data_IF_202966167551
#
_entry.id   IF_202966167551
#
_cell.length_a   1.000
_cell.length_b   1.000
_cell.length_c   1.000
_cell.angle_alpha   90.00
_cell.angle_beta   90.00
_cell.angle_gamma   90.00
#
_symmetry.space_group_name_H-M   'P 1'
#
loop_
_entity.id
_entity.type
_entity.pdbx_description
1 polymer ?
#
# COMPACT_ATOMS: atom_id res chain seq x y z
N UNK A 1 10.29 -14.59 -24.28
CA UNK A 1 10.40 -13.86 -23.80
C UNK A 1 9.84 -13.81 -22.74
N UNK A 2 10.12 -13.96 -21.64
CA UNK A 2 9.33 -13.76 -19.90
C UNK A 2 8.62 -12.73 -20.44
N UNK A 3 6.99 -12.82 -20.46
CA UNK A 3 6.04 -11.64 -20.13
C UNK A 3 6.51 -10.50 -18.81
N UNK A 4 7.10 -9.65 -18.96
CA UNK A 4 7.71 -8.44 -17.36
C UNK A 4 5.91 -8.09 -16.70
N UNK A 5 5.49 -8.24 -16.03
CA UNK A 5 4.75 -8.36 -14.94
C UNK A 5 4.69 -7.11 -13.91
N UNK A 6 3.62 -6.53 -13.90
CA UNK A 6 3.64 -5.47 -13.30
C UNK A 6 2.57 -6.00 -11.47
N UNK A 7 3.11 -5.96 -10.36
CA UNK A 7 2.36 -6.43 -9.01
C UNK A 7 2.17 -5.04 -8.64
N UNK A 8 0.45 -4.86 -8.67
CA UNK A 8 0.32 -4.23 -7.54
C UNK A 8 -0.48 -4.36 -6.52
N UNK A 9 0.17 -3.32 -5.18
CA UNK A 9 0.00 -3.84 -3.84
C UNK A 9 -1.37 -2.77 -3.89
N UNK A 10 -2.69 -3.30 -3.31
CA UNK A 10 -3.70 -2.17 -3.12
C UNK A 10 -3.42 -1.83 -2.01
N UNK A 11 -4.59 -0.70 -1.25
CA UNK A 11 -4.89 -0.24 -0.28
C UNK A 11 -6.26 -0.84 0.26
N UNK A 12 -6.61 -1.11 1.23
CA UNK A 12 -7.89 -0.93 1.65
C UNK A 12 -8.27 -2.02 2.56
N UNK A 13 -7.47 -3.14 3.01
CA UNK A 13 -7.73 -4.95 2.89
C UNK A 13 -8.83 -4.70 4.14
N UNK A 14 -8.83 -4.28 5.48
CA UNK A 14 -9.94 -3.93 6.22
C UNK A 14 -11.11 -2.79 5.79
N UNK A 15 -10.67 -1.68 5.27
CA UNK A 15 -11.12 -0.59 4.88
C UNK A 15 -11.93 -0.98 3.96
N UNK A 16 -11.81 -1.44 2.81
CA UNK A 16 -12.24 -1.65 1.67
C UNK A 16 -12.93 -3.44 1.35
N UNK A 17 -12.87 -3.68 2.52
CA UNK A 17 -13.41 -5.46 2.09
C UNK A 17 -14.45 -5.48 1.48
N UNK A 18 -15.53 -5.32 1.68
CA UNK A 18 -16.85 -5.44 0.58
C UNK A 18 -16.40 -5.06 -0.60
N UNK A 19 -16.00 -3.93 -0.71
CA UNK A 19 -15.02 -3.58 -2.43
C UNK A 19 -14.89 -5.03 -3.22
N UNK A 20 -13.87 -5.50 -1.99
CA UNK A 20 -12.91 -7.04 -2.89
C UNK A 20 -13.71 -8.08 -3.12
N UNK A 21 -14.82 -8.09 -2.04
CA UNK A 21 -15.82 -9.25 -2.45
C UNK A 21 -15.95 -9.23 -3.73
N UNK A 22 -16.31 -8.28 -4.56
CA UNK A 22 -17.03 -8.07 -5.87
C UNK A 22 -15.80 -7.83 -6.77
N UNK A 23 -14.57 -6.66 -7.01
CA UNK A 23 -13.50 -6.57 -7.28
C UNK A 23 -13.05 -7.66 -7.84
N UNK A 24 -12.49 -8.42 -6.84
CA UNK A 24 -11.44 -9.62 -6.99
C UNK A 24 -12.05 -10.62 -7.60
N UNK A 25 -13.69 -11.64 -7.91
CA UNK A 25 -14.23 -12.14 -8.71
C UNK A 25 -14.03 -11.93 -10.32
N UNK A 26 -14.17 -10.57 -10.27
CA UNK A 26 -14.61 -9.92 -11.50
C UNK A 26 -12.77 -9.51 -12.43
N UNK A 27 -11.90 -9.31 -11.70
CA UNK A 27 -10.36 -9.25 -12.00
C UNK A 27 -10.25 -10.75 -12.12
N UNK A 28 -10.10 -12.23 -11.41
CA UNK A 28 -9.97 -13.16 -11.76
C UNK A 28 -10.91 -13.80 -12.35
N UNK A 29 -11.97 -14.01 -12.97
CA UNK A 29 -12.76 -14.46 -13.86
C UNK A 29 -12.62 -13.60 -15.28
N UNK A 30 -12.53 -12.13 -14.93
CA UNK A 30 -12.78 -11.73 -16.30
C UNK A 30 -11.41 -10.76 -16.95
N UNK A 31 -10.49 -11.58 -17.30
CA UNK A 31 -9.27 -11.28 -17.28
C UNK A 31 -8.88 -10.40 -18.72
N UNK A 32 -10.10 -10.47 -19.68
CA UNK A 32 -10.11 -10.19 -20.54
C UNK A 32 -10.01 -8.08 -20.67
N UNK A 33 -10.68 -7.59 -19.74
CA UNK A 33 -11.38 -6.37 -19.49
C UNK A 33 -9.40 -5.83 -18.77
N UNK A 34 -9.04 -6.33 -18.05
CA UNK A 34 -7.94 -6.07 -17.93
C UNK A 34 -6.32 -6.11 -18.48
N UNK A 35 -5.82 -4.86 -18.23
CA UNK A 35 -4.08 -5.24 -18.79
C UNK A 35 -3.38 -6.75 -18.68
N UNK A 36 -3.01 -7.48 -19.91
CA UNK A 36 -2.84 -9.04 -19.61
C UNK A 36 -1.30 -8.77 -18.74
N UNK A 37 -0.43 -7.59 -18.66
CA UNK A 37 1.09 -7.47 -17.78
C UNK A 37 0.56 -7.01 -16.23
N UNK A 38 -0.36 -6.83 -16.24
CA UNK A 38 -1.46 -6.68 -14.64
C UNK A 38 -1.29 -7.35 -13.46
N UNK A 39 -0.67 -7.62 -12.40
CA UNK A 39 -1.14 -8.99 -11.50
C UNK A 39 -1.54 -7.84 -10.40
N UNK A 40 -2.38 -8.62 -9.23
CA UNK A 40 -2.76 -8.12 -7.49
C UNK A 40 -1.32 -8.48 -6.95
N UNK A 41 -0.86 -8.07 -6.72
CA UNK A 41 0.48 -8.80 -5.97
C UNK A 41 0.02 -9.07 -4.55
N UNK A 42 -0.84 -7.57 -3.51
CA UNK A 42 -1.21 -7.89 -2.15
C UNK A 42 -1.98 -6.76 -1.94
N UNK A 43 -2.99 -7.34 -0.58
CA UNK A 43 -3.55 -6.20 -0.33
C UNK A 43 -2.68 -5.69 0.75
N UNK A 44 -3.48 -4.23 1.49
CA UNK A 44 -2.94 -4.16 2.64
C UNK A 44 -3.37 -3.07 3.67
N UNK A 45 -3.68 -3.50 4.73
CA UNK A 45 -4.47 -1.82 6.03
C UNK A 45 -4.29 -2.60 7.34
N UNK A 46 -5.15 -1.88 7.83
CA UNK A 46 -5.06 -2.36 9.46
C UNK A 46 -6.69 -1.96 9.84
N UNK A 47 -6.84 -2.81 10.97
CA UNK A 47 -7.69 -2.38 12.05
C UNK A 47 -7.68 -0.87 12.08
N UNK A 48 -8.91 -0.29 12.37
CA UNK A 48 -8.59 1.33 12.96
C UNK A 48 -8.23 1.79 14.62
N UNK A 49 -8.61 1.04 14.90
CA UNK A 49 -8.06 0.34 16.61
C UNK A 49 -6.73 -0.17 16.63
N UNK A 50 -5.79 -0.03 16.05
CA UNK A 50 -4.58 -1.11 16.30
C UNK A 50 -3.63 0.35 16.87
N UNK A 51 -3.01 -0.25 17.51
CA UNK A 51 -1.99 1.28 17.81
C UNK A 51 -1.01 1.25 17.19
N UNK A 52 -0.41 -0.14 16.84
CA UNK A 52 0.60 -0.26 16.14
C UNK A 52 0.61 0.47 14.56
N UNK A 53 -0.82 0.73 13.81
CA UNK A 53 -1.33 1.19 12.61
C UNK A 53 -0.49 2.56 12.59
N UNK A 54 -0.43 3.03 11.57
CA UNK A 54 0.24 4.39 11.12
C UNK A 54 0.07 4.90 9.49
N UNK A 55 0.59 5.61 8.96
CA UNK A 55 0.00 6.10 7.88
C UNK A 55 -1.41 6.74 8.01
N UNK A 56 -2.15 7.08 6.92
CA UNK A 56 -3.44 7.52 6.75
C UNK A 56 -4.20 6.73 6.76
N UNK A 57 -5.13 6.41 8.21
CA UNK A 57 -6.31 5.51 8.88
C UNK A 57 -7.40 5.56 8.08
N UNK A 58 -8.13 4.35 7.54
CA UNK A 58 -9.34 4.77 7.08
C UNK A 58 -10.27 3.56 8.49
N UNK A 59 -11.34 4.04 8.35
CA UNK A 59 -12.47 2.98 9.52
C UNK A 59 -12.13 1.53 9.16
N UNK A 60 -11.71 0.36 9.64
CA UNK A 60 -12.23 -0.83 9.13
C UNK A 60 -12.26 -1.88 9.97
N UNK A 61 -13.77 -2.29 10.19
CA UNK A 61 -14.73 -3.07 10.79
C UNK A 61 -13.92 -4.80 10.44
N UNK A 62 -13.93 -4.92 9.78
CA UNK A 62 -13.76 -6.45 9.46
C UNK A 62 -12.59 -7.53 9.92
N UNK A 63 -13.17 -8.55 10.46
CA UNK A 63 -12.36 -9.45 10.84
C UNK A 63 -11.29 -10.30 10.05
N UNK A 64 -9.87 -10.53 10.72
CA UNK A 64 -8.61 -10.77 10.67
C UNK A 64 -8.92 -12.09 9.77
N UNK A 65 -9.81 -13.02 10.23
CA UNK A 65 -10.26 -13.96 9.42
C UNK A 65 -11.22 -14.10 8.21
N UNK A 66 -12.13 -13.00 8.22
CA UNK A 66 -12.79 -12.92 6.83
C UNK A 66 -11.41 -12.06 6.23
N UNK A 67 -10.89 -11.27 6.09
CA UNK A 67 -9.51 -10.46 4.77
C UNK A 67 -9.28 -11.70 4.64
N UNK A 68 -8.28 -12.83 5.70
CA UNK A 68 -7.65 -13.48 4.90
C UNK A 68 -8.24 -14.65 4.37
N UNK A 69 -9.40 -14.90 4.58
CA UNK A 69 -10.30 -16.04 4.10
C UNK A 69 -10.34 -15.59 2.53
N UNK A 70 -10.71 -14.21 2.25
CA UNK A 70 -10.72 -13.78 0.71
C UNK A 70 -9.16 -13.73 -0.02
N UNK A 71 -8.09 -13.17 0.94
CA UNK A 71 -7.04 -12.87 -0.05
C UNK A 71 -6.56 -14.59 -0.20
N UNK A 72 -6.62 -15.04 0.73
CA UNK A 72 -6.23 -16.39 0.26
C UNK A 72 -7.25 -17.13 -0.74
N UNK A 73 -8.64 -16.94 -0.67
CA UNK A 73 -9.38 -17.63 -1.76
C UNK A 73 -8.64 -17.10 -3.65
N UNK A 74 -8.47 -16.07 -3.80
CA UNK A 74 -7.49 -15.55 -4.95
C UNK A 74 -5.94 -15.58 -4.93
N UNK A 75 -5.29 -16.23 -4.19
CA UNK A 75 -4.07 -16.49 -3.86
C UNK A 75 -2.87 -15.46 -3.78
N UNK A 76 -3.59 -14.37 -3.06
CA UNK A 76 -3.10 -12.49 -2.78
C UNK A 76 -2.64 -12.92 -1.56
N UNK A 77 -1.34 -12.30 -1.40
CA UNK A 77 -0.62 -12.14 0.29
C UNK A 77 -1.31 -10.37 0.80
N UNK A 78 -2.05 -10.88 1.99
CA UNK A 78 -2.34 -9.96 2.88
C UNK A 78 -1.33 -9.37 4.07
N UNK A 79 -1.37 -7.49 3.89
CA UNK A 79 -0.03 -7.22 4.76
C UNK A 79 -0.61 -6.28 5.74
N UNK A 80 -0.50 -6.43 6.71
CA UNK A 80 -0.79 -5.19 7.92
C UNK A 80 0.12 -4.40 8.05
N UNK A 81 -0.37 -3.18 7.85
CA UNK A 81 0.03 -1.49 8.15
C UNK A 81 0.56 -1.22 9.56
N UNK A 82 1.33 -1.56 10.29
CA UNK A 82 1.90 -1.27 11.66
C UNK A 82 3.35 -0.12 11.03
N UNK A 83 3.25 0.77 10.92
CA UNK A 83 3.79 1.61 10.09
C UNK A 83 3.97 3.09 11.55
N UNK A 84 2.95 3.03 12.67
CA UNK A 84 3.16 3.64 14.03
C UNK A 84 4.79 4.19 14.58
N UNK A 85 5.24 5.46 13.88
CA UNK A 85 6.63 5.74 14.02
C UNK A 85 6.93 5.57 15.43
N UNK A 86 6.04 6.09 16.68
CA UNK A 86 6.44 6.15 17.95
C UNK A 86 6.41 5.50 19.49
N UNK A 87 6.16 4.03 18.63
CA UNK A 87 6.16 2.93 19.31
C UNK A 87 7.35 3.05 20.50
N UNK A 88 6.67 2.41 21.76
CA UNK A 88 7.93 2.03 22.87
C UNK A 88 7.80 0.50 22.74
N UNK A 89 8.84 -0.10 24.19
CA UNK A 89 8.86 -1.57 24.37
C UNK A 89 7.42 -1.66 25.38
N UNK A 90 6.81 -0.84 26.02
CA UNK A 90 5.45 -1.04 26.66
C UNK A 90 4.11 -1.50 25.39
N UNK A 91 4.44 -1.02 24.13
CA UNK A 91 3.62 -1.24 23.28
C UNK A 91 3.28 -2.15 22.57
N UNK A 92 4.82 -3.13 22.73
CA UNK A 92 4.88 -4.74 22.04
C UNK A 92 4.11 -5.58 22.23
N UNK A 93 3.74 -5.63 23.62
CA UNK A 93 2.56 -6.67 24.53
C UNK A 93 1.39 -6.38 24.48
N UNK A 94 0.96 -5.34 23.15
CA UNK A 94 -0.41 -5.02 23.01
C UNK A 94 -1.02 -6.09 22.24
N UNK A 95 -1.95 -6.61 23.26
CA UNK A 95 -2.59 -8.26 22.75
C UNK A 95 -3.55 -8.38 21.41
N UNK A 96 -4.04 -7.26 21.08
CA UNK A 96 -4.69 -7.51 19.63
C UNK A 96 -3.77 -7.13 18.63
N UNK A 97 -2.79 -6.00 18.47
CA UNK A 97 -2.03 -6.04 17.58
C UNK A 97 -1.14 -7.99 17.41
N UNK A 98 -0.92 -8.40 18.52
CA UNK A 98 -0.05 -9.71 18.70
C UNK A 98 -1.31 -10.60 17.83
N UNK A 99 -2.55 -10.97 18.53
CA UNK A 99 -3.21 -11.34 17.61
C UNK A 99 -3.28 -11.58 16.34
N UNK A 100 -3.44 -10.07 15.82
CA UNK A 100 -3.48 -10.35 14.34
C UNK A 100 -1.95 -11.01 13.78
N UNK A 101 -1.45 -10.71 14.26
CA UNK A 101 0.39 -11.08 14.25
C UNK A 101 0.01 -12.53 13.84
N UNK A 102 -0.51 -13.05 14.78
CA UNK A 102 -0.83 -14.73 14.66
C UNK A 102 -1.83 -15.45 14.13
N UNK A 103 -2.87 -14.71 13.53
CA UNK A 103 -3.65 -14.91 12.73
C UNK A 103 -2.78 -15.31 11.27
N UNK A 104 -2.11 -13.85 10.58
CA UNK A 104 -1.58 -13.30 9.34
C UNK A 104 -0.54 -14.68 9.33
N UNK A 105 0.27 -15.07 10.48
CA UNK A 105 1.57 -15.75 10.42
C UNK A 105 1.35 -17.07 10.23
N UNK A 106 -0.32 -17.69 10.70
CA UNK A 106 -0.83 -19.10 9.97
C UNK A 106 -1.44 -19.48 8.97
N UNK A 107 -1.71 -18.33 8.45
CA UNK A 107 -2.36 -18.33 7.42
C UNK A 107 -1.87 -19.34 6.43
N UNK A 108 -2.43 -20.65 5.26
CA UNK A 108 -2.13 -21.37 4.54
C UNK A 108 -1.98 -20.05 3.06
N UNK A 109 -1.40 -20.11 2.55
CA UNK A 109 -0.97 -19.58 0.85
C UNK A 109 0.00 -18.85 1.23
N UNK A 110 -0.11 -17.80 -0.07
CA UNK A 110 0.90 -17.09 -0.06
C UNK A 110 1.44 -16.43 1.26
N UNK A 111 2.99 -15.98 1.18
CA UNK A 111 3.49 -15.92 2.50
C UNK A 111 2.73 -13.97 2.85
N UNK A 112 2.05 -13.79 4.12
CA UNK A 112 1.59 -12.77 4.55
C UNK A 112 2.72 -11.70 5.20
N UNK A 113 2.63 -10.31 5.14
CA UNK A 113 3.76 -9.64 5.70
C UNK A 113 2.65 -8.46 7.00
N UNK A 114 3.79 -7.70 7.35
CA UNK A 114 3.83 -6.29 7.85
C UNK A 114 4.75 -5.04 7.39
N UNK A 115 3.79 -3.99 7.20
CA UNK A 115 4.64 -2.40 6.41
C UNK A 115 4.78 -1.96 7.93
N UNK A 116 6.20 -1.86 8.11
CA UNK A 116 6.49 -1.28 9.05
C UNK A 116 7.46 -0.01 9.47
N UNK A 117 7.68 0.92 10.21
CA UNK A 117 8.59 2.13 10.27
C UNK A 117 9.34 1.96 11.38
N UNK A 118 9.41 1.31 12.49
CA UNK A 118 9.68 1.17 13.61
C UNK A 118 10.92 0.04 14.14
N UNK A 119 12.17 0.04 14.00
CA UNK A 119 13.09 -0.86 13.82
C UNK A 119 12.52 -1.33 15.32
N UNK A 120 12.30 -1.15 16.73
CA UNK A 120 11.72 -1.36 17.57
C UNK A 120 10.73 -3.11 17.35
N UNK A 121 9.87 -2.65 16.56
CA UNK A 121 8.32 -3.63 16.04
C UNK A 121 9.14 -4.39 15.12
N UNK A 122 9.80 -4.07 14.16
CA UNK A 122 10.74 -4.81 12.95
C UNK A 122 10.93 -6.31 14.35
N UNK A 123 11.95 -5.61 14.85
CA UNK A 123 12.94 -6.96 16.00
C UNK A 123 11.96 -7.74 16.35
N UNK A 124 10.79 -7.20 17.03
CA UNK A 124 10.15 -7.76 17.91
C UNK A 124 9.19 -9.03 17.23
N UNK A 125 8.86 -8.50 15.71
CA UNK A 125 7.97 -9.12 14.67
C UNK A 125 9.07 -10.14 14.13
N UNK A 126 10.50 -9.74 14.13
CA UNK A 126 11.26 -11.38 13.78
C UNK A 126 11.37 -12.11 14.53
N UNK A 127 11.51 -11.79 16.15
CA UNK A 127 11.59 -12.83 17.01
C UNK A 127 10.13 -13.43 17.38
N UNK A 128 8.93 -13.21 17.20
CA UNK A 128 8.37 -13.57 17.92
C UNK A 128 7.02 -14.47 16.35
N UNK A 129 7.37 -13.67 15.21
CA UNK A 129 6.54 -13.82 13.53
C UNK A 129 7.40 -14.31 12.72
N UNK A 130 8.88 -14.89 12.67
CA UNK A 130 9.49 -15.20 11.66
C UNK A 130 8.69 -15.51 10.09
N UNK A 131 7.47 -16.20 10.42
CA UNK A 131 6.71 -16.55 9.07
C UNK A 131 6.38 -15.36 7.76
N UNK A 132 6.20 -13.95 8.65
CA UNK A 132 5.79 -13.12 8.01
C UNK A 132 7.41 -12.43 7.52
N UNK A 133 6.72 -11.95 6.23
CA UNK A 133 7.54 -11.15 4.98
C UNK A 133 7.41 -9.21 5.97
N UNK A 134 8.47 -8.74 5.72
CA UNK A 134 8.81 -7.54 6.24
C UNK A 134 8.81 -6.50 4.88
N UNK A 135 7.88 -5.29 5.34
CA UNK A 135 8.02 -4.24 4.15
C UNK A 135 8.03 -3.16 5.06
N UNK A 136 9.58 -2.17 4.60
CA UNK A 136 9.99 -1.42 5.00
C UNK A 136 8.61 -0.21 4.31
N UNK A 137 8.10 0.60 5.43
CA UNK A 137 7.42 2.00 5.06
C UNK A 137 7.93 2.60 4.30
N UNK A 138 7.10 3.56 3.23
CA UNK A 138 6.88 4.84 3.16
C UNK A 138 6.98 6.43 4.05
N UNK A 139 6.51 5.80 5.50
CA UNK A 139 6.01 6.72 6.33
C UNK A 139 7.39 7.38 7.05
N UNK A 140 8.75 6.18 6.80
CA UNK A 140 10.16 6.54 7.10
C UNK A 140 10.93 8.35 6.62
N UNK A 141 10.05 8.52 5.11
CA UNK A 141 9.88 9.28 4.65
C UNK A 141 11.71 9.89 4.11
N UNK A 142 12.29 8.59 3.43
CA UNK A 142 13.53 8.37 2.82
C UNK A 142 13.16 9.49 1.95
N UNK A 143 13.90 10.60 1.45
CA UNK A 143 14.04 11.43 0.32
C UNK A 143 15.47 11.36 -0.21
N UNK A 144 16.07 11.07 0.13
CA UNK A 144 17.84 10.95 -0.09
C UNK A 144 18.04 9.75 -0.56
N UNK A 145 18.57 9.55 -1.78
CA UNK A 145 18.67 8.23 -2.62
C UNK A 145 19.55 7.44 -1.84
N UNK A 146 20.63 7.83 -0.94
CA UNK A 146 21.90 7.20 -0.67
C UNK A 146 21.18 6.33 0.53
N UNK A 147 20.13 7.35 1.47
CA UNK A 147 19.32 6.56 2.94
C UNK A 147 18.00 5.43 1.93
N UNK A 148 17.69 5.47 0.95
CA UNK A 148 16.95 4.41 0.45
C UNK A 148 17.73 3.53 -0.12
N UNK A 149 18.51 3.42 -0.15
CA UNK A 149 20.06 2.02 -1.33
C UNK A 149 20.08 1.59 -0.02
N UNK A 150 20.29 2.59 1.00
CA UNK A 150 20.86 1.56 2.75
C UNK A 150 19.58 0.38 3.30
N UNK A 151 18.94 1.58 3.08
CA UNK A 151 17.27 0.64 3.19
C UNK A 151 17.05 -0.37 2.33
N UNK A 152 17.05 -0.49 1.24
CA UNK A 152 17.37 -1.52 -0.16
C UNK A 152 18.04 -2.99 0.61
N UNK A 153 18.91 -2.41 0.79
CA UNK A 153 20.34 -3.37 1.02
C UNK A 153 20.09 -3.91 2.43
N UNK A 154 19.34 -3.76 3.35
CA UNK A 154 18.76 -4.17 4.56
C UNK A 154 18.43 -5.94 4.40
N UNK A 155 18.85 -7.02 4.95
CA UNK A 155 18.41 -8.06 4.67
C UNK A 155 16.88 -8.41 5.11
N UNK A 156 16.43 -7.80 6.24
CA UNK A 156 15.20 -7.80 6.86
C UNK A 156 14.00 -7.70 6.26
N UNK A 157 14.33 -6.60 5.04
CA UNK A 157 12.94 -6.44 4.09
C UNK A 157 13.08 -6.95 2.91
N UNK A 158 11.71 -7.70 2.72
CA UNK A 158 11.36 -7.88 1.47
C UNK A 158 10.79 -7.33 0.55
N UNK A 159 10.49 -6.03 0.64
CA UNK A 159 10.33 -4.93 0.48
C UNK A 159 10.46 -3.63 0.68
N UNK A 160 10.75 -2.56 -0.06
CA UNK A 160 11.08 -1.42 0.73
C UNK A 160 9.94 -0.26 -0.49
N UNK A 161 9.26 0.41 0.44
CA UNK A 161 8.48 1.72 -0.39
C UNK A 161 9.19 3.28 0.01
N UNK A 162 9.33 2.84 -1.33
CA UNK A 162 10.11 4.58 -1.29
C UNK A 162 9.72 5.82 -1.20
N UNK A 163 10.06 6.93 -1.06
CA UNK A 163 9.24 8.79 -0.94
C UNK A 163 8.95 8.63 -2.20
N UNK A 164 7.58 8.98 -2.50
CA UNK A 164 7.49 9.34 -3.67
C UNK A 164 8.10 10.41 -4.56
N UNK A 165 8.78 10.98 -3.88
CA UNK A 165 9.64 12.57 -4.35
C UNK A 165 10.81 11.38 -5.49
N UNK A 166 10.90 10.15 -4.85
CA UNK A 166 12.50 9.42 -5.64
C UNK A 166 12.13 8.90 -6.72
N UNK A 167 10.90 8.83 -7.25
CA UNK A 167 9.98 7.79 -7.96
C UNK A 167 10.94 8.21 -9.32
N UNK A 168 10.97 9.41 -9.66
CA UNK A 168 11.92 9.66 -10.79
C UNK A 168 13.33 9.56 -10.80
N UNK A 169 13.91 9.81 -9.98
CA UNK A 169 15.40 9.47 -9.43
C UNK A 169 16.08 8.94 -10.79
N UNK A 170 15.88 8.59 -12.11
CA UNK A 170 15.65 8.22 -13.01
C UNK A 170 17.33 7.19 -13.14
N UNK A 171 17.97 8.32 -13.06
CA UNK A 171 19.72 7.79 -13.28
C UNK A 171 20.15 6.96 -12.33
N UNK A 172 19.77 7.08 -11.02
CA UNK A 172 20.18 6.34 -9.81
C UNK A 172 19.49 5.44 -9.53
N UNK A 173 18.37 5.09 -9.66
CA UNK A 173 17.33 4.16 -9.88
C UNK A 173 17.48 2.93 -11.35
N UNK A 174 18.49 3.54 -12.19
CA UNK A 174 18.88 2.49 -13.53
C UNK A 174 20.38 2.29 -12.59
N UNK A 175 21.18 2.52 -12.06
CA UNK A 175 22.21 2.34 -11.42
C UNK A 175 22.30 1.47 -10.44
N UNK A 176 20.69 1.01 -9.91
CA UNK A 176 20.59 -0.16 -9.03
C UNK A 176 21.05 -1.26 -9.47
N UNK A 177 21.20 -2.43 -8.81
CA UNK A 177 21.28 -4.17 -8.97
C UNK A 177 19.86 -4.76 -9.41
N UNK A 178 19.49 -5.62 -9.55
CA UNK A 178 18.41 -6.63 -10.10
C UNK A 178 17.95 -6.44 -8.62
N UNK A 179 18.42 -7.65 -7.41
CA UNK A 179 18.08 -7.69 -6.19
C UNK A 179 17.53 -6.32 -5.74
N UNK A 180 18.03 -5.33 -5.80
CA UNK A 180 17.41 -4.19 -5.39
C UNK A 180 16.34 -3.27 -5.90
N UNK A 181 16.42 -3.70 -7.54
CA UNK A 181 14.76 -3.48 -8.02
C UNK A 181 13.84 -4.29 -7.58
N UNK A 182 13.91 -5.57 -7.40
CA UNK A 182 13.31 -6.52 -7.53
C UNK A 182 12.74 -6.13 -5.88
N UNK A 183 13.35 -5.05 -5.21
CA UNK A 183 12.57 -4.91 -3.31
C UNK A 183 12.25 -3.56 -3.26
N UNK A 184 11.91 -3.01 -4.84
CA UNK A 184 11.13 -1.61 -4.81
C UNK A 184 9.59 -1.18 -5.41
N UNK A 185 9.42 -0.66 -4.19
CA UNK A 185 7.52 -0.86 -4.23
C UNK A 185 7.23 0.77 -4.45
N UNK A 186 6.87 1.43 -5.51
CA UNK A 186 6.75 2.40 -5.80
C UNK A 186 5.40 2.60 -5.69
N UNK A 187 5.61 3.92 -4.91
CA UNK A 187 4.11 4.30 -4.42
C UNK A 187 3.54 5.42 -5.63
N UNK A 188 2.49 4.98 -6.45
CA UNK A 188 2.12 5.34 -7.66
C UNK A 188 1.29 6.75 -7.39
N UNK A 189 0.22 7.07 -6.53
CA UNK A 189 -0.74 8.08 -6.84
C UNK A 189 -0.62 8.78 -5.20
N UNK A 190 0.50 9.16 -4.66
CA UNK A 190 0.56 10.34 -4.21
C UNK A 190 0.20 11.71 -3.92
N UNK A 191 -0.94 12.13 -3.66
CA UNK A 191 -1.25 13.44 -3.26
C UNK A 191 -0.70 14.22 -2.50
N UNK A 192 0.30 14.26 -1.54
CA UNK A 192 1.03 15.01 -0.83
C UNK A 192 1.83 16.02 -1.61
N UNK A 193 2.15 17.29 -1.64
CA UNK A 193 2.62 18.01 -1.96
C UNK A 193 4.18 17.94 -2.34
N UNK A 194 4.40 17.81 -3.39
CA UNK A 194 5.76 17.35 -4.22
C UNK A 194 7.28 18.12 -2.77
N UNK A 195 6.77 19.28 -2.59
CA UNK A 195 7.54 20.62 -1.70
C UNK A 195 7.51 20.32 -0.23
N UNK A 196 6.40 19.31 -0.13
CA UNK A 196 6.00 19.27 1.40
C UNK A 196 7.26 18.76 2.25
N UNK A 197 7.52 19.67 3.70
CA UNK A 197 8.54 19.23 4.45
C UNK A 197 7.51 18.97 5.71
N UNK A 198 6.78 18.46 6.19
CA UNK A 198 6.09 18.15 6.86
C UNK A 198 5.38 16.93 7.05
N UNK A 199 5.85 16.32 5.85
CA UNK A 199 5.40 14.71 5.79
C UNK A 199 5.49 13.88 7.05
N UNK A 200 6.98 13.84 7.85
CA UNK A 200 7.14 13.45 8.61
C UNK A 200 6.23 13.58 10.32
N UNK A 201 6.06 15.24 10.41
CA UNK A 201 5.57 15.85 11.51
C UNK A 201 3.92 15.26 11.47
N UNK A 202 3.11 15.28 9.86
CA UNK A 202 2.04 14.62 9.99
C UNK A 202 1.95 13.04 9.95
N UNK A 203 2.92 12.23 9.55
CA UNK A 203 2.73 11.10 9.87
C UNK A 203 2.95 10.58 11.51
N UNK A 204 3.26 11.47 12.31
CA UNK A 204 3.60 11.20 13.94
C UNK A 204 2.52 11.50 14.33
N UNK A 205 1.67 12.79 13.96
CA UNK A 205 0.47 12.98 14.21
C UNK A 205 -0.81 12.03 14.38
N UNK A 206 -0.57 11.32 13.17
CA UNK A 206 -1.46 10.14 13.29
C UNK A 206 -0.82 9.09 14.18
N UNK A 207 0.50 8.64 14.78
CA UNK A 207 0.99 7.91 15.04
C UNK A 207 0.99 8.21 16.52
N UNK A 208 0.67 9.05 17.23
CA UNK A 208 0.08 9.88 18.70
C UNK A 208 -1.45 9.55 18.75
N UNK A 209 -2.55 9.78 17.77
CA UNK A 209 -3.52 9.54 17.86
C UNK A 209 -4.27 7.89 17.89
N UNK A 210 -3.12 7.05 17.39
CA UNK A 210 -3.06 5.66 17.33
C UNK A 210 -2.96 4.94 18.71
N UNK A 211 -2.07 5.97 19.69
CA UNK A 211 -1.91 5.65 20.87
C UNK A 211 -2.47 6.48 21.77
N UNK A 212 -3.49 7.11 21.30
CA UNK A 212 -4.20 7.52 22.63
C UNK A 212 -4.10 9.06 22.81
N UNK A 213 -3.28 9.50 22.17
CA UNK A 213 -2.71 10.98 22.34
C UNK A 213 -3.94 11.87 21.81
N UNK A 214 -3.70 13.07 21.62
CA UNK A 214 -4.60 14.28 21.40
C UNK A 214 -3.39 15.01 20.50
N UNK A 215 -3.86 14.67 19.02
CA UNK A 215 -2.89 15.38 18.63
C UNK A 215 -3.32 15.44 16.93
N UNK A 216 -3.07 16.87 16.43
CA UNK A 216 -3.51 17.10 15.40
C UNK A 216 -2.77 17.69 14.62
N UNK A 217 -2.49 17.50 13.40
CA UNK A 217 -1.65 18.27 12.03
C UNK A 217 -2.42 18.78 10.82
N UNK A 218 -2.35 20.52 10.79
CA UNK A 218 -3.00 20.66 9.79
C UNK A 218 -2.12 20.96 8.82
N UNK A 219 -2.53 20.31 7.21
CA UNK A 219 -1.53 20.59 6.62
C UNK A 219 -1.65 21.48 6.11
N UNK A 220 -0.62 22.58 5.88
CA UNK A 220 -0.06 23.77 5.08
C UNK A 220 -0.01 23.76 3.76
N UNK A 221 0.08 22.99 3.15
CA UNK A 221 -0.06 22.56 1.53
C UNK A 221 -1.45 23.40 0.73
N UNK A 222 -0.82 23.68 -0.46
CA UNK A 222 -1.50 24.39 -1.09
C UNK A 222 -2.79 23.62 -1.44
N UNK A 223 -4.06 23.78 -1.64
CA UNK A 223 -5.21 22.75 -2.08
C UNK A 223 -5.03 21.66 -0.64
N UNK A 224 -4.56 21.95 0.40
CA UNK A 224 -4.86 20.70 1.34
C UNK A 224 -6.49 20.99 2.03
N UNK A 225 -6.70 21.65 2.04
CA UNK A 225 -8.48 21.91 2.16
C UNK A 225 -9.23 21.26 1.27
N UNK A 226 -8.92 20.95 -0.03
CA UNK A 226 -9.93 20.43 -1.07
C UNK A 226 -9.87 18.73 -0.85
N UNK A 227 -9.20 18.29 0.42
CA UNK A 227 -9.04 16.88 0.35
C UNK A 227 -7.95 16.47 -0.82
N UNK A 228 -8.53 14.64 -0.80
CA UNK A 228 -7.62 14.06 -2.16
C UNK A 228 -8.60 13.72 -3.52
N UNK A 229 -7.88 14.80 -4.61
CA UNK A 229 -8.47 14.20 -5.55
C UNK A 229 -6.99 13.81 -6.63
N UNK A 230 -7.61 12.63 -7.61
CA UNK A 230 -7.33 11.63 -8.18
C UNK A 230 -6.83 12.51 -9.02
N UNK A 231 -7.00 13.82 -10.06
CA UNK A 231 -6.37 14.41 -11.35
C UNK A 231 -5.51 15.26 -10.69
N UNK A 232 -5.75 15.67 -9.12
CA UNK A 232 -4.46 16.61 -8.85
C UNK A 232 -3.47 15.77 -8.49
N UNK A 233 -4.10 14.33 -7.98
CA UNK A 233 -2.71 13.40 -7.60
C UNK A 233 -1.63 13.00 -8.92
N UNK A 234 -2.54 13.04 -10.14
CA UNK A 234 -1.93 12.58 -11.38
C UNK A 234 -0.68 13.94 -12.11
N UNK A 235 -1.05 15.16 -11.08
CA UNK A 235 -0.68 16.53 -11.26
C UNK A 235 0.85 16.56 -10.64
N UNK A 236 1.15 15.62 -9.70
CA UNK A 236 2.00 15.14 -8.55
C UNK A 236 3.06 15.17 -9.23
N UNK A 237 4.89 16.02 -9.30
CA UNK A 237 5.80 15.53 -10.11
C UNK A 237 6.41 14.20 -9.84
N UNK A 238 6.02 13.25 -8.85
CA UNK A 238 6.25 11.64 -8.55
C UNK A 238 5.25 10.72 -9.09
N UNK A 239 4.23 11.18 -9.80
CA UNK A 239 3.23 10.50 -10.11
C UNK A 239 3.71 9.61 -11.16
N UNK A 240 3.16 8.26 -11.31
CA UNK A 240 3.48 7.24 -12.08
C UNK A 240 1.75 6.92 -12.76
N UNK A 241 2.10 7.34 -14.07
CA UNK A 241 1.22 6.89 -14.94
C UNK A 241 0.98 5.67 -15.01
N UNK A 242 0.36 4.80 -15.92
CA UNK A 242 0.05 3.35 -16.46
C UNK A 242 1.25 3.73 -17.83
N UNK A 243 1.08 4.33 -18.46
CA UNK A 243 2.25 4.14 -19.85
C UNK A 243 3.27 4.49 -19.22
N UNK A 244 3.79 4.92 -17.78
CA UNK A 244 5.12 5.35 -17.26
C UNK A 244 5.81 4.33 -16.95
N UNK A 245 4.56 3.68 -15.98
CA UNK A 245 5.02 1.96 -15.65
C UNK A 245 5.37 0.73 -16.59
N UNK A 246 4.04 0.80 -17.64
CA UNK A 246 4.60 -0.32 -18.87
C UNK A 246 6.22 -0.10 -19.47
N UNK A 247 6.35 1.24 -19.82
CA UNK A 247 7.06 1.65 -20.91
C UNK A 247 8.58 2.56 -20.22
N UNK A 248 8.50 2.51 -18.51
CA UNK A 248 10.03 2.93 -18.24
C UNK A 248 10.46 2.38 -17.22
N UNK A 249 9.27 1.60 -16.18
CA UNK A 249 9.61 1.59 -15.15
C UNK A 249 9.72 -0.35 -15.45
N UNK A 250 8.97 -0.91 -15.92
CA UNK A 250 9.09 -2.17 -16.56
C UNK A 250 10.25 -2.88 -17.39
N UNK A 251 10.42 -2.18 -18.05
CA UNK A 251 11.88 -2.23 -18.84
C UNK A 251 13.31 -2.02 -18.48
N UNK A 252 13.20 -1.14 -17.13
CA UNK A 252 14.20 -0.70 -16.59
C UNK A 252 14.28 -2.10 -15.25
N UNK A 253 13.54 -2.91 -15.48
CA UNK A 253 13.84 -3.99 -14.36
C UNK A 253 12.62 -4.00 -13.13
N UNK A 254 12.10 -3.00 -12.48
CA UNK A 254 11.11 -2.56 -11.61
C UNK A 254 9.59 -3.48 -11.74
N UNK A 255 9.15 -3.86 -10.32
CA UNK A 255 7.43 -5.08 -10.93
C UNK A 255 6.59 -4.25 -9.91
N UNK A 256 7.48 -3.65 -8.84
CA UNK A 256 6.19 -3.56 -7.94
C UNK A 256 5.71 -2.49 -7.59
N UNK A 257 4.46 -1.93 -7.51
CA UNK A 257 3.84 -0.86 -7.66
C UNK A 257 2.92 -0.65 -6.56
N UNK A 258 2.80 0.22 -5.78
CA UNK A 258 1.96 0.41 -4.29
C UNK A 258 0.77 1.50 -4.98
N UNK A 259 -0.49 1.45 -4.82
CA UNK A 259 -1.74 2.28 -4.17
C UNK A 259 -1.78 2.81 -3.11
N UNK A 260 -1.74 3.95 -2.81
CA UNK A 260 -2.62 4.40 -1.60
C UNK A 260 -3.78 4.52 -1.57
N UNK A 261 -4.59 4.84 -0.70
CA UNK A 261 -6.06 5.46 -0.56
C UNK A 261 -6.85 4.58 0.52
N UNK A 262 -6.15 4.08 1.46
CA UNK A 262 -7.07 3.58 2.59
C UNK A 262 -8.25 3.75 3.05
N UNK A 263 -7.77 5.54 3.07
CA UNK A 263 -9.50 5.87 3.79
C UNK A 263 -10.33 6.80 2.86
N UNK A 264 -9.75 6.55 1.26
CA UNK A 264 -10.67 7.29 0.19
C UNK A 264 -12.32 7.25 -0.24
N UNK A 265 -12.32 5.39 0.51
CA UNK A 265 -13.49 5.05 0.07
C UNK A 265 -13.59 3.90 -0.93
N UNK A 266 -14.77 3.18 -1.69
CA UNK A 266 -14.61 2.46 -2.33
C UNK A 266 -14.82 3.14 -3.70
N UNK A 267 -15.46 4.11 -3.80
CA UNK A 267 -15.55 4.95 -5.20
C UNK A 267 -14.25 5.66 -5.64
N UNK A 268 -13.49 5.55 -4.71
CA UNK A 268 -12.10 6.55 -4.98
C UNK A 268 -11.00 5.34 -5.44
N UNK A 269 -11.04 4.44 -5.16
CA UNK A 269 -10.77 2.99 -4.98
C UNK A 269 -10.93 2.18 -6.50
N UNK A 270 -11.80 2.42 -6.42
CA UNK A 270 -12.13 1.85 -8.53
C UNK A 270 -11.75 2.68 -9.45
N UNK A 271 -12.11 3.90 -9.07
CA UNK A 271 -11.12 4.87 -10.03
C UNK A 271 -9.85 4.63 -10.24
N UNK A 272 -8.92 4.96 -8.80
CA UNK A 272 -7.52 3.78 -9.32
C UNK A 272 -7.62 2.77 -10.36
N UNK A 273 -8.69 1.43 -9.58
CA UNK A 273 -8.51 0.47 -10.22
C UNK A 273 -8.65 0.36 -11.84
N UNK A 274 -9.80 1.42 -12.31
CA UNK A 274 -10.32 1.38 -13.21
C UNK A 274 -8.63 2.09 -14.29
N UNK A 275 -8.44 3.41 -13.35
CA UNK A 275 -7.23 3.45 -14.27
C UNK A 275 -5.78 2.87 -14.08
N UNK A 276 -5.61 2.23 -13.39
CA UNK A 276 -4.28 1.16 -13.40
C UNK A 276 -4.23 -0.73 -13.90
N UNK A 277 -5.47 -0.77 -14.03
CA UNK A 277 -5.98 -2.17 -13.91
C UNK A 277 -6.49 -2.44 -15.25
N UNK A 278 -7.67 -1.49 -15.44
CA UNK A 278 -8.65 -2.09 -16.72
C UNK A 278 -8.52 -1.09 -18.09
N UNK A 279 -8.13 -2.12 -19.34
CA UNK A 279 -8.20 -1.25 -20.55
C UNK A 279 -9.17 -0.28 -20.65
N UNK A 280 -8.41 0.46 -21.06
CA UNK A 280 -9.69 1.77 -21.45
C UNK A 280 -11.02 1.59 -22.22
N UNK A 281 -10.86 0.39 -22.82
CA UNK A 281 -12.07 -0.25 -23.81
C UNK A 281 -13.16 -0.50 -22.47
N UNK A 282 -13.04 -1.27 -21.78
CA UNK A 282 -13.44 -1.82 -20.43
C UNK A 282 -14.03 -0.80 -19.42
N UNK A 283 -13.37 0.06 -19.23
CA UNK A 283 -13.71 0.99 -18.34
C UNK A 283 -15.12 0.97 -17.70
N UNK A 284 -16.15 1.41 -18.42
CA UNK A 284 -17.41 1.62 -18.67
C UNK A 284 -17.98 -0.05 -18.18
N UNK A 285 -17.70 -0.88 -19.12
CA UNK A 285 -18.18 -1.79 -18.10
C UNK A 285 -18.31 -3.06 -16.82
N UNK A 286 -16.32 -2.34 -16.48
CA UNK A 286 -15.98 -2.62 -15.16
C UNK A 286 -16.77 -1.53 -14.37
N UNK A 287 -17.08 -0.83 -14.59
CA UNK A 287 -17.80 0.28 -13.26
C UNK A 287 -19.06 -0.05 -13.53
N UNK A 288 -19.90 -0.50 -14.31
CA UNK A 288 -21.35 -0.90 -14.17
C UNK A 288 -21.04 -2.17 -13.47
N UNK A 289 -20.64 -3.29 -13.87
CA UNK A 289 -20.64 -4.56 -12.98
C UNK A 289 -20.30 -4.50 -11.44
N UNK A 290 -19.68 -3.31 -11.21
CA UNK A 290 -19.05 -2.58 -9.47
C UNK A 290 -20.57 -2.00 -9.25
N UNK A 291 -21.07 -0.89 -9.81
CA UNK A 291 -22.17 -0.01 -9.14
C UNK A 291 -23.55 -0.45 -9.27
N UNK A 292 -23.82 -1.08 -10.52
CA UNK A 292 -25.58 -1.41 -10.84
C UNK A 292 -25.45 -3.10 -10.28
N UNK A 293 -24.45 -3.87 -10.54
CA UNK A 293 -24.58 -5.45 -10.62
C UNK A 293 -24.36 -6.18 -8.94
N UNK A 294 -23.35 -5.04 -8.45
CA UNK A 294 -23.33 -5.50 -7.18
C UNK A 294 -22.63 -4.52 -6.03
N UNK A 295 -22.89 -3.61 -6.24
CA UNK A 295 -22.63 -2.40 -5.03
C UNK A 295 -23.66 -1.21 -5.20
N UNK A 296 -24.67 -1.11 -5.65
CA UNK A 296 -25.45 -0.55 -5.87
C UNK A 296 -25.86 0.69 -4.13
N UNK A 297 -25.78 -0.61 -3.17
CA UNK A 297 -25.61 0.44 -1.71
C UNK A 297 -24.57 0.86 -1.01
N UNK A 298 -23.57 0.73 -1.94
CA UNK A 298 -22.27 1.17 -1.26
C UNK A 298 -21.65 2.39 -1.30
N UNK A 299 -22.43 3.66 -1.96
CA UNK A 299 -22.32 4.81 -2.71
C UNK A 299 -23.29 5.66 -2.24
#
# INVERSE_FOLDING_TARGET
MRKTIAYFHLPGLFEAYAFYRVFLPLFFEHREYFYDWCAIGSLHGAPADCIWGGGRVGSGEWSAQEVLALTRAYGLSARLTFSNSLLRPEHLSDGRCNALCRAFARSDGPQNGVIVHSDLLLDYLKANYPQLSFISSTTKVLTNFRQLRQELERADFSAVVPDFRLNKAFDDLRALPQPLKDKTEFLCNECCSFGCRERRACYEAVSRKNLGEQAEHICTAPGASAGYRFSSAMENPGFLSVGAIRNVYLPMGFSNFKLEGRGLGSAMLLEFLLYYLTKPAYRLRVREAIYLDAMLDLF
#
